data_IF_139119587133
#
_entry.id   IF_139119587133
#
_cell.length_a   1.000
_cell.length_b   1.000
_cell.length_c   1.000
_cell.angle_alpha   90.00
_cell.angle_beta   90.00
_cell.angle_gamma   90.00
#
_symmetry.space_group_name_H-M   'P 1'
#
loop_
_entity.id
_entity.type
_entity.pdbx_description
1 polymer ?
#
# COMPACT_ATOMS: atom_id res chain seq x y z
N UNK A 1 -0.24 -5.58 7.11
CA UNK A 1 0.50 -6.91 7.82
C UNK A 1 1.02 -6.43 8.59
N UNK A 2 0.61 -8.16 9.80
CA UNK A 2 1.37 -7.37 10.74
C UNK A 2 2.65 -8.45 11.44
N UNK A 3 3.24 -8.25 11.93
CA UNK A 3 5.02 -8.66 11.93
C UNK A 3 4.55 -10.20 12.50
N UNK A 4 6.10 -11.10 11.86
CA UNK A 4 5.67 -12.48 12.28
C UNK A 4 6.13 -12.29 13.55
N UNK A 5 5.36 -13.68 15.00
CA UNK A 5 5.22 -13.74 16.14
C UNK A 5 4.51 -12.32 16.84
N UNK A 6 3.71 -11.49 16.29
CA UNK A 6 2.93 -10.71 17.42
C UNK A 6 2.51 -11.44 17.77
N UNK A 7 2.14 -10.99 19.61
CA UNK A 7 1.13 -10.99 20.13
C UNK A 7 -0.22 -10.20 19.83
N UNK A 8 -1.27 -11.28 19.22
CA UNK A 8 -2.72 -10.72 18.79
C UNK A 8 -3.50 -9.96 20.43
N UNK A 9 -2.69 -10.39 21.69
CA UNK A 9 -4.02 -9.86 22.95
C UNK A 9 -2.94 -8.98 23.30
N UNK A 10 -1.46 -8.70 22.85
CA UNK A 10 -0.36 -7.38 23.06
C UNK A 10 -0.04 -6.71 21.67
N UNK A 11 -0.68 -6.26 21.02
CA UNK A 11 -0.05 -5.50 19.56
C UNK A 11 0.45 -4.21 19.83
N UNK A 12 1.60 -3.92 19.03
CA UNK A 12 1.94 -2.38 19.70
C UNK A 12 2.09 -1.74 17.99
N UNK A 13 2.27 -0.79 17.85
CA UNK A 13 2.36 0.62 16.59
C UNK A 13 3.52 -0.09 15.64
N UNK A 14 4.57 -0.92 16.79
CA UNK A 14 5.81 -1.66 16.10
C UNK A 14 5.19 -2.69 14.82
N UNK A 15 4.15 -3.37 15.25
CA UNK A 15 3.63 -5.11 14.55
C UNK A 15 2.69 -4.69 13.79
N UNK A 16 2.43 -3.26 13.37
CA UNK A 16 1.55 -3.03 12.01
C UNK A 16 2.83 -2.61 10.43
N UNK A 17 3.00 -3.82 10.05
CA UNK A 17 4.01 -3.51 8.99
C UNK A 17 3.46 -3.09 7.52
N UNK A 18 3.61 -2.33 6.69
CA UNK A 18 3.42 -1.87 5.12
C UNK A 18 3.70 -3.11 4.74
N UNK A 19 2.91 -3.59 3.49
CA UNK A 19 2.74 -4.60 3.42
C UNK A 19 3.78 -4.86 1.34
N UNK A 20 4.12 -3.73 1.44
CA UNK A 20 5.13 -3.51 0.26
C UNK A 20 6.33 -3.03 0.71
N UNK A 21 6.65 -2.54 1.83
CA UNK A 21 8.53 -2.18 2.34
C UNK A 21 8.30 -2.96 3.35
N UNK A 22 7.40 -3.65 3.75
CA UNK A 22 8.05 -4.57 5.31
C UNK A 22 8.23 -3.37 7.09
N UNK A 23 8.41 -1.97 6.66
CA UNK A 23 8.22 -1.05 7.52
C UNK A 23 7.11 -0.94 8.35
N UNK A 24 7.30 -0.70 9.68
CA UNK A 24 6.38 -0.30 10.66
C UNK A 24 5.57 0.70 10.31
N UNK A 25 4.61 0.69 11.10
CA UNK A 25 3.71 2.20 11.49
C UNK A 25 4.34 2.61 12.12
N UNK A 26 4.57 4.32 12.13
CA UNK A 26 5.02 5.23 12.88
C UNK A 26 4.35 6.73 12.56
N UNK A 27 4.32 7.48 13.46
CA UNK A 27 3.78 8.95 13.53
C UNK A 27 3.91 10.02 12.18
N UNK A 28 5.09 9.28 11.41
CA UNK A 28 6.04 10.36 10.58
C UNK A 28 5.69 9.18 9.21
N UNK A 29 4.93 8.27 9.60
CA UNK A 29 4.80 7.15 8.16
C UNK A 29 3.24 6.72 8.30
N UNK A 30 2.47 7.92 7.80
CA UNK A 30 1.17 7.32 7.44
C UNK A 30 0.78 6.29 6.56
N UNK A 31 0.03 5.06 7.06
CA UNK A 31 -0.34 4.14 6.31
C UNK A 31 -2.09 3.91 6.03
N UNK A 32 -2.58 3.47 4.65
CA UNK A 32 -3.84 3.07 4.58
C UNK A 32 -4.08 1.82 4.96
N UNK A 33 -5.55 1.27 5.20
CA UNK A 33 -5.70 0.07 5.77
C UNK A 33 -6.53 -0.56 4.88
N UNK A 34 -6.60 -1.96 3.41
CA UNK A 34 -6.99 -2.29 3.19
C UNK A 34 -7.96 -3.67 3.53
N UNK A 35 -8.60 -4.60 2.40
CA UNK A 35 -9.07 -5.43 3.54
C UNK A 35 -8.04 -6.42 3.75
N UNK A 36 -8.27 -7.50 4.97
CA UNK A 36 -7.97 -8.13 5.86
C UNK A 36 -6.38 -7.98 6.47
N UNK A 37 -6.54 -6.52 6.85
CA UNK A 37 -5.68 -5.82 7.38
C UNK A 37 -4.16 -5.54 6.47
N UNK A 38 -4.32 -5.48 5.11
CA UNK A 38 -2.79 -4.75 4.38
C UNK A 38 -3.31 -3.72 4.51
N UNK A 39 -1.89 -2.71 4.52
CA UNK A 39 -1.16 -1.82 5.21
C UNK A 39 -0.66 -1.36 3.72
N UNK A 40 -0.91 -0.08 3.43
CA UNK A 40 0.34 0.39 2.59
C UNK A 40 0.68 2.22 3.35
N UNK A 41 2.08 2.46 3.10
CA UNK A 41 2.53 3.29 3.45
C UNK A 41 2.60 4.71 2.53
N UNK A 42 2.50 5.96 3.26
CA UNK A 42 2.48 6.86 2.13
C UNK A 42 3.76 7.18 1.27
N UNK A 43 4.58 6.52 1.40
CA UNK A 43 5.68 6.71 1.17
C UNK A 43 5.67 5.39 -0.16
N UNK A 44 5.35 4.35 0.04
CA UNK A 44 4.85 3.58 -1.08
C UNK A 44 4.38 3.90 -2.14
N UNK A 45 2.36 4.33 -1.34
CA UNK A 45 1.74 4.80 -1.96
C UNK A 45 2.25 6.34 -3.22
N UNK A 46 2.93 7.06 -2.87
CA UNK A 46 3.69 8.03 -3.67
C UNK A 46 4.35 7.36 -4.69
N UNK A 47 5.30 6.65 -4.44
CA UNK A 47 5.76 5.41 -5.62
C UNK A 47 5.00 5.03 -6.28
N UNK A 48 3.86 4.18 -5.78
CA UNK A 48 3.13 3.91 -7.10
C UNK A 48 1.96 4.58 -7.86
N UNK A 49 1.63 5.91 -7.04
CA UNK A 49 1.15 6.85 -7.95
C UNK A 49 2.42 7.51 -8.74
N UNK A 50 2.91 7.52 -8.67
CA UNK A 50 4.00 8.64 -9.56
C UNK A 50 4.25 7.30 -10.76
N UNK A 51 4.15 6.01 -10.30
CA UNK A 51 4.57 5.42 -11.73
C UNK A 51 3.34 5.14 -12.18
N UNK A 52 2.33 4.99 -11.34
CA UNK A 52 0.94 4.44 -12.35
C UNK A 52 0.02 5.53 -12.71
N UNK A 53 -0.19 6.51 -11.81
CA UNK A 53 -1.44 7.20 -12.57
C UNK A 53 -0.72 8.54 -13.03
N UNK A 54 0.88 9.26 -12.59
CA UNK A 54 1.05 10.38 -13.48
C UNK A 54 1.92 9.38 -14.49
N UNK A 55 2.82 8.81 -14.40
CA UNK A 55 3.69 8.13 -15.24
C UNK A 55 3.23 7.11 -16.51
N UNK A 56 2.07 6.64 -16.06
CA UNK A 56 1.52 5.41 -16.55
C UNK A 56 2.09 4.09 -17.14
N UNK A 57 3.23 4.17 -16.05
CA UNK A 57 4.13 3.03 -16.03
C UNK A 57 3.62 1.74 -15.56
N UNK A 58 2.28 1.54 -15.09
CA UNK A 58 1.60 0.12 -14.46
C UNK A 58 1.85 -0.84 -15.16
N UNK A 59 1.93 -1.84 -14.68
CA UNK A 59 2.31 -3.30 -15.52
C UNK A 59 0.45 -4.21 -15.05
N UNK A 60 0.53 -4.76 -16.42
CA UNK A 60 -0.38 -6.25 -16.12
C UNK A 60 -0.30 -7.18 -15.52
N UNK A 61 -1.15 -7.85 -14.67
CA UNK A 61 -0.65 -8.87 -13.73
C UNK A 61 -1.63 -10.14 -14.31
N UNK A 62 -1.01 -11.37 -14.37
CA UNK A 62 -1.68 -12.51 -14.65
C UNK A 62 -3.17 -12.89 -13.90
N UNK A 63 -4.66 -13.29 -14.42
CA UNK A 63 -5.13 -14.13 -13.62
C UNK A 63 -3.94 -15.21 -12.64
N UNK A 64 -4.44 -15.79 -10.98
CA UNK A 64 -5.13 -15.09 -10.36
C UNK A 64 -4.28 -14.12 -9.35
N UNK A 65 -3.45 -13.01 -10.07
CA UNK A 65 -2.59 -12.47 -8.81
C UNK A 65 -3.52 -11.53 -8.68
N UNK A 66 -4.36 -11.03 -7.45
CA UNK A 66 -4.48 -9.86 -7.02
C UNK A 66 -3.96 -8.69 -6.35
N UNK A 67 -5.12 -7.22 -6.30
CA UNK A 67 -4.19 -6.60 -5.23
C UNK A 67 -4.11 -6.94 -3.93
N UNK A 68 -3.26 -6.40 -3.50
CA UNK A 68 -2.79 -6.85 -1.69
C UNK A 68 -3.87 -6.24 -1.00
N UNK A 69 -4.35 -5.15 -1.49
CA UNK A 69 -5.50 -3.68 -0.61
C UNK A 69 -6.90 -4.23 -1.08
N UNK A 70 -7.58 -4.78 -2.56
CA UNK A 70 -8.73 -5.02 -2.61
C UNK A 70 -8.86 -6.34 -2.87
N UNK A 71 -7.64 -7.66 -2.89
CA UNK A 71 -7.41 -8.87 -2.97
C UNK A 71 -8.93 -9.38 -4.34
N UNK A 72 -8.97 -8.13 -5.06
CA UNK A 72 -9.63 -8.60 -6.29
C UNK A 72 -8.54 -8.25 -7.66
N UNK A 73 -8.47 -9.27 -8.16
CA UNK A 73 -8.07 -9.35 -9.58
C UNK A 73 -8.26 -8.14 -10.11
N UNK A 74 -7.67 -7.49 -11.22
CA UNK A 74 -8.20 -6.22 -12.35
C UNK A 74 -7.34 -6.39 -13.27
N UNK A 75 -8.45 -6.02 -14.82
CA UNK A 75 -7.67 -5.69 -15.77
C UNK A 75 -7.49 -4.34 -15.66
N UNK A 76 -6.68 -3.88 -14.53
CA UNK A 76 -5.77 -2.53 -15.19
C UNK A 76 -4.68 -2.15 -14.60
N UNK A 77 -4.06 -1.08 -14.73
CA UNK A 77 -2.27 -0.97 -14.63
C UNK A 77 -2.09 -1.49 -13.14
N UNK A 78 -0.91 -1.70 -12.74
CA UNK A 78 -0.76 -2.07 -11.28
C UNK A 78 0.50 -1.77 -10.83
N UNK A 79 0.92 -1.62 -9.79
CA UNK A 79 2.18 -1.01 -9.17
C UNK A 79 2.52 -2.18 -8.43
N UNK A 80 4.05 -2.88 -8.79
CA UNK A 80 4.49 -4.27 -7.62
C UNK A 80 5.63 -3.41 -7.49
N UNK A 81 5.87 -3.70 -6.03
CA UNK A 81 6.83 -3.59 -5.00
C UNK A 81 8.24 -4.47 -5.32
N UNK A 82 9.24 -3.47 -5.42
CA UNK A 82 10.73 -4.65 -5.97
C UNK A 82 11.30 -4.47 -3.92
N UNK A 83 10.41 -3.96 -3.29
CA UNK A 83 11.13 -3.81 -1.66
C UNK A 83 11.04 -4.33 -0.91
N UNK A 84 10.44 -6.12 -1.17
CA UNK A 84 10.04 -6.81 -0.79
C UNK A 84 10.45 -8.12 -1.60
N UNK A 85 10.68 -9.56 -0.90
CA UNK A 85 10.45 -10.35 -1.82
C UNK A 85 8.95 -11.14 -2.34
N UNK A 86 8.09 -11.00 -1.58
CA UNK A 86 6.77 -11.09 -2.03
C UNK A 86 6.05 -10.61 -3.23
N UNK A 87 6.59 -9.46 -3.16
CA UNK A 87 7.10 -8.07 -4.52
C UNK A 87 4.98 -8.24 -4.63
N UNK A 88 4.44 -7.95 -3.74
CA UNK A 88 2.80 -7.58 -4.18
C UNK A 88 2.75 -6.56 -4.66
N UNK A 89 1.19 -6.33 -5.28
CA UNK A 89 1.05 -5.46 -6.24
C UNK A 89 -0.20 -4.65 -5.67
N UNK A 90 -0.43 -3.27 -6.42
CA UNK A 90 -1.79 -2.32 -5.99
C UNK A 90 -2.08 -2.08 -7.33
N UNK A 91 -2.97 -2.21 -7.40
CA UNK A 91 -4.00 -1.76 -8.49
C UNK A 91 -4.39 -0.45 -8.54
N UNK A 92 -4.70 0.26 -9.82
CA UNK A 92 -4.76 1.66 -10.08
C UNK A 92 -5.66 2.45 -9.19
N UNK A 93 -6.89 1.59 -9.08
CA UNK A 93 -7.96 2.18 -8.08
C UNK A 93 -7.86 2.03 -6.70
N UNK A 94 -6.86 1.52 -6.24
CA UNK A 94 -6.48 1.62 -5.26
C UNK A 94 -5.33 2.37 -4.70
N UNK A 95 -4.45 2.46 -5.55
CA UNK A 95 -3.62 3.97 -5.60
C UNK A 95 -4.31 5.18 -5.58
N UNK A 96 -5.45 5.56 -6.18
CA UNK A 96 -6.07 6.73 -5.77
C UNK A 96 -7.15 6.91 -4.93
N UNK A 97 -7.27 5.94 -4.32
CA UNK A 97 -8.49 6.05 -3.65
C UNK A 97 -7.62 6.21 -1.93
N UNK A 98 -6.52 5.52 -1.86
CA UNK A 98 -5.66 5.72 -0.47
C UNK A 98 -4.99 6.90 -0.78
N UNK A 99 -4.61 7.20 -1.82
CA UNK A 99 -3.89 8.76 -2.17
C UNK A 99 -4.59 9.75 -1.92
N UNK A 100 -6.17 9.33 -2.01
CA UNK A 100 -7.50 10.34 -1.64
C UNK A 100 -7.58 10.82 0.00
N UNK A 101 -7.77 8.87 0.17
CA UNK A 101 -7.97 9.19 1.90
C UNK A 101 -6.52 9.74 2.52
N UNK A 102 -5.60 9.64 2.74
CA UNK A 102 -4.07 10.32 3.49
C UNK A 102 -4.06 11.94 3.11
N UNK A 103 -4.29 12.55 1.75
CA UNK A 103 -4.83 13.47 1.24
C UNK A 103 -5.51 14.65 2.11
N UNK A 104 -6.74 13.88 2.19
CA UNK A 104 -7.51 14.05 3.29
C UNK A 104 -7.39 14.34 4.89
N UNK A 105 -6.61 14.06 5.44
CA UNK A 105 -6.18 13.54 6.54
C UNK A 105 -5.20 14.57 7.04
N UNK A 106 -5.71 15.75 7.69
CA UNK A 106 -4.72 16.69 8.17
C UNK A 106 -3.39 16.68 8.95
N UNK A 107 -3.76 15.19 9.44
CA UNK A 107 -2.33 14.90 9.97
C UNK A 107 -1.23 14.08 9.47
N UNK A 108 -1.52 13.41 8.21
CA UNK A 108 -1.13 12.46 7.79
C UNK A 108 0.61 13.54 7.25
N UNK A 109 0.32 14.80 7.08
CA UNK A 109 1.51 15.22 6.42
C UNK A 109 1.25 14.60 4.50
N UNK A 110 0.84 13.75 4.48
CA UNK A 110 0.62 13.29 2.61
C UNK A 110 0.83 14.08 1.99
N UNK A 111 1.23 14.44 0.66
CA UNK A 111 1.01 15.08 -0.26
C UNK A 111 0.65 14.43 -2.15
N UNK A 112 -0.10 14.35 -1.96
CA UNK A 112 -0.26 13.82 -3.87
C UNK A 112 0.56 14.44 -4.66
N UNK A 113 1.13 13.02 -4.80
CA UNK A 113 2.69 13.23 -6.12
C UNK A 113 1.82 13.97 -7.50
N UNK A 114 3.13 15.06 -7.99
CA UNK A 114 2.14 15.15 -9.24
C UNK A 114 2.97 14.49 -10.09
#
# INVERSE_FOLDING_TARGET
>A
MQRQGADPENMSAEDFLCDFCLRCWAPQRPMVEGHRGSLVCGECLAEAHRAVVVRGEGISVPDPEACALCLMHKDEPHWRSTKVEARPVVCRTCIKRSGAILEKDPDSGWKRPE
#
